data_IF_067468660869
#
_entry.id   IF_067468660869
#
_cell.length_a   1.000
_cell.length_b   1.000
_cell.length_c   1.000
_cell.angle_alpha   90.00
_cell.angle_beta   90.00
_cell.angle_gamma   90.00
#
_symmetry.space_group_name_H-M   'P 1'
#
loop_
_entity.id
_entity.type
_entity.pdbx_description
1 polymer ?
#
# COMPACT_ATOMS: atom_id res chain seq x y z
N UNK A 1 20.84 -57.66 -7.29
CA UNK A 1 20.12 -56.78 -6.28
C UNK A 1 21.14 -55.31 -6.54
N UNK A 2 21.76 -54.78 -7.46
CA UNK A 2 22.46 -53.61 -7.63
C UNK A 2 21.86 -53.23 -9.10
N UNK A 3 21.20 -53.76 -9.75
CA UNK A 3 20.24 -53.26 -10.81
C UNK A 3 18.93 -52.41 -10.47
N UNK A 4 18.39 -52.70 -9.68
CA UNK A 4 17.04 -52.30 -9.01
C UNK A 4 17.54 -50.79 -8.66
N UNK A 5 18.05 -50.62 -7.90
CA UNK A 5 18.69 -49.03 -7.44
C UNK A 5 19.06 -48.22 -8.43
N UNK A 6 19.65 -48.54 -9.36
CA UNK A 6 19.72 -47.60 -10.44
C UNK A 6 18.63 -47.05 -11.59
N UNK A 7 17.13 -47.57 -11.55
CA UNK A 7 16.13 -47.55 -12.14
C UNK A 7 15.51 -46.72 -11.17
N UNK A 8 15.56 -46.75 -9.74
CA UNK A 8 14.56 -45.79 -8.51
C UNK A 8 15.86 -44.40 -8.86
N UNK A 9 16.77 -44.53 -9.20
CA UNK A 9 17.71 -43.09 -8.88
C UNK A 9 17.22 -41.84 -10.38
N UNK A 10 16.79 -43.21 -11.56
CA UNK A 10 16.35 -42.04 -13.02
C UNK A 10 14.60 -41.53 -12.80
N UNK A 11 14.27 -42.50 -11.91
CA UNK A 11 12.62 -42.24 -11.99
C UNK A 11 12.19 -41.06 -10.91
N UNK A 12 13.56 -40.33 -9.87
CA UNK A 12 13.84 -39.09 -8.88
C UNK A 12 14.26 -37.83 -9.94
N UNK A 13 15.19 -38.09 -10.85
CA UNK A 13 16.02 -36.85 -11.68
C UNK A 13 14.47 -36.00 -12.98
N UNK A 14 12.75 -37.13 -13.05
CA UNK A 14 11.93 -36.78 -13.68
C UNK A 14 11.16 -35.84 -13.26
N UNK A 15 11.54 -35.99 -11.99
CA UNK A 15 10.21 -34.86 -10.72
C UNK A 15 11.44 -33.65 -10.15
N UNK A 16 12.17 -33.66 -10.73
CA UNK A 16 12.80 -32.48 -10.51
C UNK A 16 13.79 -31.47 -11.86
N UNK A 17 12.83 -31.88 -12.97
CA UNK A 17 12.66 -31.00 -14.29
C UNK A 17 12.15 -29.69 -14.00
N UNK A 18 12.64 -29.36 -14.34
CA UNK A 18 11.86 -27.69 -13.65
C UNK A 18 10.36 -27.49 -15.07
N UNK A 19 9.78 -26.94 -13.80
CA UNK A 19 8.55 -26.51 -14.47
C UNK A 19 9.04 -24.60 -14.45
N UNK A 20 9.65 -25.02 -15.68
CA UNK A 20 9.98 -23.58 -16.33
C UNK A 20 8.68 -23.21 -16.59
N UNK A 21 8.17 -22.10 -15.86
CA UNK A 21 6.87 -21.81 -16.12
C UNK A 21 7.19 -21.19 -17.60
N UNK A 22 6.44 -21.82 -18.50
CA UNK A 22 6.53 -21.37 -19.85
C UNK A 22 6.45 -19.68 -20.14
N UNK A 23 7.15 -18.99 -19.59
CA UNK A 23 6.45 -17.35 -19.97
C UNK A 23 5.97 -17.35 -21.35
N UNK A 24 4.91 -17.13 -20.65
CA UNK A 24 3.34 -17.43 -21.90
C UNK A 24 4.35 -15.89 -22.49
N UNK A 25 4.75 -16.27 -23.90
CA UNK A 25 5.39 -14.91 -25.15
C UNK A 25 4.34 -13.73 -25.58
N UNK A 26 3.51 -13.51 -24.54
CA UNK A 26 2.38 -12.43 -24.69
C UNK A 26 3.37 -11.30 -23.57
N UNK A 27 3.08 -10.19 -24.20
CA UNK A 27 3.21 -8.92 -23.67
C UNK A 27 2.18 -8.65 -22.14
N UNK A 28 2.40 -8.28 -21.60
CA UNK A 28 1.62 -7.73 -20.19
C UNK A 28 0.74 -7.37 -20.96
N UNK A 29 -0.61 -7.29 -19.72
CA UNK A 29 -1.53 -6.51 -20.29
C UNK A 29 -1.43 -5.08 -20.53
N UNK A 30 -1.91 -4.24 -20.80
CA UNK A 30 -1.69 -2.87 -20.88
C UNK A 30 -2.55 -2.48 -19.89
N UNK A 31 -2.19 -1.62 -19.15
CA UNK A 31 -2.30 -0.88 -17.56
C UNK A 31 -2.68 0.39 -17.88
N UNK A 32 -3.57 0.92 -17.90
CA UNK A 32 -4.26 2.54 -17.52
C UNK A 32 -3.37 3.31 -16.71
N UNK A 33 -2.37 4.14 -17.15
CA UNK A 33 -1.85 5.24 -17.04
C UNK A 33 -2.55 5.93 -15.79
N UNK A 34 -3.65 6.40 -15.65
CA UNK A 34 -4.40 6.29 -14.43
C UNK A 34 -4.23 5.78 -13.57
N UNK A 35 -3.92 4.26 -13.61
CA UNK A 35 -3.59 4.18 -12.64
C UNK A 35 -2.54 3.96 -11.35
N UNK A 36 -1.20 4.42 -12.02
CA UNK A 36 0.00 5.02 -11.66
C UNK A 36 -0.01 6.30 -11.00
N UNK A 37 -0.96 7.13 -11.39
CA UNK A 37 -0.58 8.40 -11.31
C UNK A 37 -1.88 9.42 -11.08
N UNK A 38 -3.13 8.74 -10.62
CA UNK A 38 -4.07 9.44 -10.05
C UNK A 38 -3.89 8.94 -8.32
N UNK A 39 -4.78 10.01 -8.11
CA UNK A 39 -4.22 9.81 -6.21
C UNK A 39 -4.68 8.64 -6.06
N UNK A 40 -4.20 7.73 -4.49
CA UNK A 40 -3.99 6.58 -4.18
C UNK A 40 -5.23 6.99 -3.07
N UNK A 41 -6.26 5.70 -2.78
CA UNK A 41 -7.59 5.31 -1.98
C UNK A 41 -7.43 6.47 -0.83
N UNK A 42 -5.93 5.85 0.00
CA UNK A 42 -5.33 5.83 1.29
C UNK A 42 -4.09 5.99 1.27
N UNK A 43 -3.48 6.15 1.78
CA UNK A 43 -1.76 6.65 1.85
C UNK A 43 -1.33 7.31 3.50
N UNK A 44 -0.30 6.47 3.69
CA UNK A 44 0.51 7.66 5.20
C UNK A 44 -0.20 6.96 6.29
N UNK A 45 -0.63 5.87 6.14
CA UNK A 45 -1.61 5.53 7.38
C UNK A 45 -0.60 5.41 8.80
N UNK A 46 -0.79 5.70 10.29
CA UNK A 46 0.09 5.96 11.33
C UNK A 46 -1.17 5.75 12.19
N UNK A 47 -0.92 4.93 13.38
CA UNK A 47 -1.88 4.54 14.90
C UNK A 47 -1.48 5.94 15.56
N UNK A 48 -2.18 6.61 16.24
CA UNK A 48 -1.86 7.22 17.47
C UNK A 48 -1.01 6.71 18.31
N UNK A 49 -0.43 7.54 19.36
CA UNK A 49 0.94 6.63 20.12
C UNK A 49 -0.01 6.27 21.23
N UNK A 50 -1.40 5.94 21.54
CA UNK A 50 -2.11 5.60 22.62
C UNK A 50 -2.93 3.84 21.79
N UNK A 51 -2.80 4.03 20.53
CA UNK A 51 -3.16 3.10 19.63
C UNK A 51 -4.95 3.29 19.12
N UNK A 52 -5.32 4.33 19.81
CA UNK A 52 -7.05 4.55 20.22
C UNK A 52 -7.63 5.09 18.67
N UNK A 53 -6.75 5.60 17.67
CA UNK A 53 -7.08 6.40 16.79
C UNK A 53 -6.10 5.70 15.33
N UNK A 54 -6.66 6.02 14.43
CA UNK A 54 -6.06 5.69 12.68
C UNK A 54 -6.09 7.48 12.21
N UNK A 55 -5.25 7.86 12.27
CA UNK A 55 -4.70 8.66 11.06
C UNK A 55 -4.48 8.10 9.52
N UNK A 56 -4.71 8.54 8.58
CA UNK A 56 -4.34 8.49 7.06
C UNK A 56 -4.49 9.56 6.36
N UNK A 57 -3.63 9.60 5.05
CA UNK A 57 -3.86 10.52 3.95
C UNK A 57 -4.96 10.07 2.74
N UNK A 58 -6.47 10.42 2.53
CA UNK A 58 -7.17 10.10 1.50
C UNK A 58 -7.83 11.47 0.66
N UNK A 59 -7.76 11.52 -0.56
CA UNK A 59 -8.59 12.61 -0.89
C UNK A 59 -9.94 13.06 -0.10
N UNK A 60 -9.73 14.50 -0.53
CA UNK A 60 -10.90 15.21 0.42
C UNK A 60 -11.24 16.29 -1.20
N UNK A 61 -12.24 16.38 -1.66
CA UNK A 61 -12.83 16.66 -2.94
C UNK A 61 -11.48 17.24 -3.76
N UNK A 62 -10.79 15.75 -4.49
CA UNK A 62 -9.77 15.81 -5.49
C UNK A 62 -8.14 15.81 -4.96
N UNK A 63 -8.23 16.69 -3.68
CA UNK A 63 -6.79 16.56 -3.25
C UNK A 63 -6.64 16.10 -1.70
N UNK A 64 -5.48 15.65 -1.51
CA UNK A 64 -5.08 14.34 -0.74
C UNK A 64 -5.16 15.24 0.94
N UNK A 65 -6.08 14.84 1.64
CA UNK A 65 -5.94 15.68 2.88
C UNK A 65 -5.71 14.54 4.04
N UNK A 66 -5.57 14.80 5.87
CA UNK A 66 -5.41 13.77 6.32
C UNK A 66 -6.56 13.51 7.23
N UNK A 67 -7.01 12.44 7.14
CA UNK A 67 -8.16 11.90 7.97
C UNK A 67 -7.81 10.97 9.36
N UNK A 68 -9.00 11.44 10.07
CA UNK A 68 -9.14 9.93 11.49
C UNK A 68 -10.28 9.60 11.65
N UNK A 69 -10.13 8.40 12.29
CA UNK A 69 -10.79 7.22 12.55
C UNK A 69 -10.86 6.56 14.12
N UNK A 70 -11.63 6.22 14.93
CA UNK A 70 -11.07 5.08 16.11
C UNK A 70 -10.70 4.07 15.21
N UNK A 71 -9.74 3.26 16.28
CA UNK A 71 -8.82 2.35 15.62
C UNK A 71 -10.36 1.27 15.12
N UNK A 72 -11.71 0.62 15.91
CA UNK A 72 -12.38 0.47 16.01
C UNK A 72 -13.78 0.47 14.64
N UNK A 73 -13.43 1.60 14.45
CA UNK A 73 -14.63 1.94 13.44
C UNK A 73 -14.62 1.39 11.52
N UNK A 74 -15.83 1.36 10.97
CA UNK A 74 -15.26 1.57 9.58
C UNK A 74 -14.56 3.00 8.88
N UNK A 75 -13.78 2.20 8.08
CA UNK A 75 -13.18 3.52 6.91
C UNK A 75 -14.25 4.55 6.62
N UNK A 76 -15.55 4.02 6.55
CA UNK A 76 -16.58 5.33 6.25
C UNK A 76 -17.26 6.17 7.27
N UNK A 77 -16.59 5.86 8.71
CA UNK A 77 -16.86 6.67 9.52
C UNK A 77 -15.52 7.40 9.84
N UNK A 78 -14.74 7.35 9.03
CA UNK A 78 -13.45 8.82 9.18
C UNK A 78 -14.27 9.85 8.49
N UNK A 79 -12.92 11.46 9.05
CA UNK A 79 -13.38 12.25 8.86
C UNK A 79 -12.09 13.43 8.39
N UNK A 80 -12.50 14.14 7.56
CA UNK A 80 -10.96 14.86 7.27
C UNK A 80 -10.77 16.23 8.61
N UNK A 81 -9.41 15.93 8.65
CA UNK A 81 -8.87 17.11 9.95
C UNK A 81 -8.32 18.52 9.10
N UNK A 82 -7.92 18.00 7.56
CA UNK A 82 -7.56 19.45 7.03
C UNK A 82 -8.67 19.41 5.95
N UNK A 83 -8.51 20.55 4.94
CA UNK A 83 -9.50 20.89 3.98
C UNK A 83 -8.11 21.61 2.76
N UNK A 84 -7.26 21.22 2.60
CA UNK A 84 -6.34 21.76 1.82
C UNK A 84 -6.92 22.09 -0.17
N UNK A 85 -7.35 22.54 -0.50
CA UNK A 85 -7.79 22.73 -2.47
C UNK A 85 -6.76 22.69 -3.02
N UNK A 86 -5.28 23.41 -2.89
CA UNK A 86 -4.30 23.28 -3.78
C UNK A 86 -3.38 22.36 -3.94
N UNK A 87 -2.28 22.32 -2.52
CA UNK A 87 -1.53 21.04 -3.10
C UNK A 87 -2.10 20.01 -2.03
N UNK A 88 -1.54 18.63 -2.32
CA UNK A 88 -1.91 17.48 -1.66
C UNK A 88 -1.07 17.05 -0.73
N UNK A 89 -1.51 17.01 0.31
CA UNK A 89 -0.31 16.80 1.70
C UNK A 89 0.09 14.94 1.43
N UNK A 90 1.37 15.56 1.71
CA UNK A 90 1.96 14.27 1.36
C UNK A 90 2.66 13.01 2.62
N UNK A 91 2.95 14.24 3.22
CA UNK A 91 3.49 13.56 5.21
C UNK A 91 2.86 14.09 5.69
N UNK A 92 2.90 13.72 7.29
CA UNK A 92 2.61 14.43 8.71
C UNK A 92 2.82 12.99 9.84
N UNK A 93 2.69 13.69 11.12
CA UNK A 93 3.34 12.66 11.98
C UNK A 93 2.27 13.31 13.51
N UNK A 94 1.89 12.19 14.41
CA UNK A 94 1.75 12.26 15.61
C UNK A 94 2.62 13.15 16.83
N UNK A 95 1.58 13.93 17.47
CA UNK A 95 2.90 14.61 18.52
C UNK A 95 2.74 13.18 19.04
N UNK A 96 3.55 13.49 20.19
CA UNK A 96 4.37 12.42 20.94
C UNK A 96 2.97 12.11 22.30
N UNK A 97 2.42 13.13 22.41
CA UNK A 97 0.91 13.13 23.48
C UNK A 97 0.10 12.38 22.75
N UNK A 98 0.00 12.37 21.38
CA UNK A 98 -1.22 11.96 20.45
C UNK A 98 -2.41 12.91 20.25
N UNK A 99 -2.07 14.28 20.82
CA UNK A 99 -3.61 15.35 21.20
C UNK A 99 -3.36 16.08 19.18
N UNK A 100 -2.11 15.91 19.09
CA UNK A 100 -1.82 16.76 17.79
C UNK A 100 -1.20 15.86 16.44
N UNK A 101 -1.79 16.21 15.22
CA UNK A 101 -0.80 16.14 13.87
C UNK A 101 -0.29 17.04 13.19
N UNK A 102 0.75 17.25 13.25
CA UNK A 102 2.41 18.10 12.31
C UNK A 102 1.98 17.22 11.27
N UNK A 103 1.92 18.75 10.24
CA UNK A 103 2.27 18.56 8.59
C UNK A 103 2.76 19.23 8.29
N UNK A 104 3.70 19.50 7.10
CA UNK A 104 4.31 20.69 7.19
C UNK A 104 3.90 20.88 5.07
N UNK A 105 2.80 22.25 4.68
CA UNK A 105 2.46 22.51 3.49
C UNK A 105 3.08 23.76 3.55
N UNK A 106 3.98 24.18 2.18
CA UNK A 106 4.24 25.19 1.38
C UNK A 106 3.00 26.42 0.73
N UNK A 107 3.26 26.87 0.62
CA UNK A 107 2.21 28.30 0.06
C UNK A 107 2.84 28.62 -1.07
N UNK A 108 2.57 28.00 -2.61
CA UNK A 108 2.98 28.25 -3.46
C UNK A 108 4.16 27.85 -4.18
N UNK A 109 5.28 27.47 -3.12
CA UNK A 109 6.67 26.87 -3.03
C UNK A 109 7.49 28.05 -1.99
N UNK A 110 6.79 28.72 -1.69
CA UNK A 110 8.26 29.49 -0.76
C UNK A 110 8.67 28.68 0.82
#
# INVERSE_FOLDING_TARGET
MKSIKLLLMAAIVSLTGGQLMAQKNQLPPIVDRELFFDNPEISGSQLSPDGTLISFIKPYNGVMNIWVKKFDEPFSAAHPVTADVLRPIRSYFWSRNGKYILYVQDKGGD
#
